data_IF_190432655071
#
_entry.id   IF_190432655071
#
_cell.length_a   1.000
_cell.length_b   1.000
_cell.length_c   1.000
_cell.angle_alpha   90.00
_cell.angle_beta   90.00
_cell.angle_gamma   90.00
#
_symmetry.space_group_name_H-M   'P 1'
#
loop_
_entity.id
_entity.type
_entity.pdbx_description
1 polymer ?
#
# COMPACT_ATOMS: atom_id res chain seq x y z
N UNK A 1 -11.04 21.25 2.46
CA UNK A 1 -11.54 21.18 3.52
C UNK A 1 -12.66 19.69 3.32
N UNK A 2 -12.17 18.81 4.48
CA UNK A 2 -12.58 17.19 4.13
C UNK A 2 -12.49 16.63 5.88
N UNK A 3 -13.48 17.57 6.32
CA UNK A 3 -14.22 17.20 7.93
C UNK A 3 -15.08 15.89 7.73
N UNK A 4 -14.87 15.08 6.73
CA UNK A 4 -16.14 13.84 6.89
C UNK A 4 -14.96 12.84 6.99
N UNK A 5 -13.97 12.92 7.14
CA UNK A 5 -12.97 11.18 6.94
C UNK A 5 -13.08 11.02 8.43
N UNK A 6 -12.88 11.69 9.39
CA UNK A 6 -11.95 11.35 10.81
C UNK A 6 -13.84 10.84 11.02
N UNK A 7 -14.61 11.43 11.27
CA UNK A 7 -15.89 11.37 11.84
C UNK A 7 -16.68 9.89 10.99
N UNK A 8 -16.50 9.72 9.69
CA UNK A 8 -16.94 8.46 8.86
C UNK A 8 -16.13 6.99 9.68
N UNK A 9 -14.73 7.17 10.20
CA UNK A 9 -14.47 6.04 10.94
C UNK A 9 -14.73 5.71 12.02
N UNK A 10 -14.98 7.08 12.96
CA UNK A 10 -15.29 6.90 14.36
C UNK A 10 -16.75 6.42 14.74
N UNK A 11 -17.55 6.91 13.76
CA UNK A 11 -18.49 7.03 13.15
C UNK A 11 -19.01 5.72 12.70
N UNK A 12 -18.60 5.59 12.05
CA UNK A 12 -18.62 3.68 11.15
C UNK A 12 -18.20 2.58 12.53
N UNK A 13 -17.48 2.66 13.21
CA UNK A 13 -17.03 1.59 14.63
C UNK A 13 -18.64 1.53 15.50
N UNK A 14 -18.79 2.85 16.03
CA UNK A 14 -19.77 2.78 16.58
C UNK A 14 -21.23 2.87 15.66
N UNK A 15 -21.31 3.09 14.83
CA UNK A 15 -22.63 2.78 14.14
C UNK A 15 -22.77 1.57 13.61
N UNK A 16 -21.42 0.55 13.43
CA UNK A 16 -21.34 -0.92 13.35
C UNK A 16 -21.78 -1.89 13.98
N UNK A 17 -21.46 -1.40 15.60
CA UNK A 17 -22.06 -1.95 16.76
C UNK A 17 -23.44 -2.04 16.80
N UNK A 18 -24.33 -1.10 16.28
CA UNK A 18 -26.09 -1.13 16.27
C UNK A 18 -26.49 -1.73 15.09
N UNK A 19 -25.85 -1.85 13.27
CA UNK A 19 -26.18 -2.29 12.75
C UNK A 19 -25.68 -3.74 12.01
N UNK A 20 -26.21 -5.09 12.40
CA UNK A 20 -26.30 -6.36 11.74
C UNK A 20 -25.28 -6.73 9.97
N UNK A 21 -26.05 -5.35 9.58
CA UNK A 21 -26.34 -5.52 8.00
C UNK A 21 -24.81 -5.53 7.66
N UNK A 22 -24.06 -4.57 7.84
CA UNK A 22 -22.79 -4.01 7.19
C UNK A 22 -21.72 -5.14 7.40
N UNK A 23 -21.69 -5.89 8.25
CA UNK A 23 -20.78 -7.43 8.40
C UNK A 23 -21.75 -8.41 7.51
N UNK A 24 -23.03 -8.06 7.31
CA UNK A 24 -23.60 -9.47 6.30
C UNK A 24 -22.42 -9.08 5.05
N UNK A 25 -21.56 -10.61 4.74
CA UNK A 25 -20.87 -10.35 3.64
C UNK A 25 -19.43 -9.60 3.55
N UNK A 26 -18.99 -9.09 4.82
CA UNK A 26 -18.03 -9.09 5.17
C UNK A 26 -16.58 -9.95 5.51
N UNK A 27 -17.46 -11.09 6.20
CA UNK A 27 -16.43 -12.62 5.97
C UNK A 27 -16.11 -12.70 4.72
N UNK A 28 -17.32 -12.68 3.57
CA UNK A 28 -16.85 -13.03 2.18
C UNK A 28 -15.51 -12.22 1.84
N UNK A 29 -15.59 -10.89 1.84
CA UNK A 29 -15.16 -10.05 1.16
C UNK A 29 -13.66 -10.32 1.78
N UNK A 30 -13.22 -10.25 3.38
CA UNK A 30 -11.80 -10.90 4.02
C UNK A 30 -11.44 -11.94 3.85
N UNK A 31 -12.33 -13.34 3.55
CA UNK A 31 -12.28 -14.71 3.35
C UNK A 31 -10.86 -15.21 2.60
N UNK A 32 -10.39 -13.89 0.76
CA UNK A 32 -9.02 -14.49 0.44
C UNK A 32 -7.93 -14.13 1.46
N UNK A 33 -8.11 -12.96 2.20
CA UNK A 33 -7.06 -12.83 3.04
C UNK A 33 -6.73 -13.56 4.43
N UNK A 34 -7.70 -14.07 4.66
CA UNK A 34 -7.71 -14.85 5.84
C UNK A 34 -7.54 -16.69 5.55
N UNK A 35 -7.67 -16.73 4.42
CA UNK A 35 -7.88 -18.24 3.88
C UNK A 35 -5.96 -17.74 3.12
N UNK A 36 -5.67 -17.11 2.83
CA UNK A 36 -4.25 -16.77 2.43
C UNK A 36 -3.37 -17.76 2.88
N UNK A 37 -2.40 -18.76 2.14
CA UNK A 37 -1.49 -19.40 2.55
C UNK A 37 0.07 -18.94 2.42
N UNK A 38 0.89 -19.99 2.37
CA UNK A 38 2.49 -19.81 1.91
C UNK A 38 2.69 -20.67 1.50
N UNK A 39 3.72 -20.82 0.60
CA UNK A 39 4.83 -21.63 -0.27
C UNK A 39 6.38 -20.84 0.37
N UNK A 40 7.22 -21.78 0.97
CA UNK A 40 8.45 -21.45 1.20
C UNK A 40 9.53 -22.12 0.69
N UNK A 41 10.30 -22.10 0.76
CA UNK A 41 11.84 -22.72 0.12
C UNK A 41 13.02 -22.12 -0.15
N UNK A 42 14.19 -22.98 -0.57
CA UNK A 42 15.21 -22.07 -0.96
C UNK A 42 15.14 -22.35 -2.47
N UNK A 43 16.02 -21.66 -3.16
CA UNK A 43 16.79 -22.04 -4.71
C UNK A 43 18.15 -21.48 -4.10
N UNK A 44 18.86 -22.22 -5.31
CA UNK A 44 20.18 -22.48 -5.44
C UNK A 44 20.40 -22.90 -7.00
N UNK A 45 21.48 -22.20 -7.37
CA UNK A 45 22.01 -22.04 -8.63
C UNK A 45 23.64 -23.02 -8.61
N UNK A 46 24.12 -23.81 -9.59
CA UNK A 46 25.14 -24.36 -9.73
C UNK A 46 26.62 -23.00 -10.20
N UNK A 47 25.65 -22.50 -10.65
CA UNK A 47 26.38 -21.27 -11.55
C UNK A 47 26.91 -20.13 -11.12
N UNK A 48 27.41 -18.85 -11.14
CA UNK A 48 26.85 -17.69 -10.60
C UNK A 48 26.10 -16.99 -12.06
N UNK A 49 24.99 -16.33 -10.77
CA UNK A 49 24.20 -15.33 -11.54
C UNK A 49 24.99 -14.12 -12.11
N UNK A 50 24.41 -13.98 -13.46
CA UNK A 50 24.98 -12.77 -14.03
C UNK A 50 24.83 -11.86 -13.21
N UNK A 51 25.86 -10.74 -13.70
CA UNK A 51 25.96 -9.24 -13.38
C UNK A 51 24.09 -8.18 -13.56
N UNK A 52 23.79 -9.13 -14.89
CA UNK A 52 22.30 -8.35 -15.07
C UNK A 52 21.77 -9.35 -14.59
N UNK A 53 21.56 -10.76 -14.55
CA UNK A 53 20.69 -11.81 -14.31
C UNK A 53 20.34 -11.94 -13.17
N UNK A 54 19.10 -12.62 -12.87
CA UNK A 54 18.63 -12.60 -11.95
C UNK A 54 18.04 -14.78 -11.74
N UNK A 55 17.39 -14.73 -10.67
CA UNK A 55 16.97 -16.06 -10.49
C UNK A 55 15.44 -15.59 -10.26
N UNK A 56 14.21 -16.33 -10.91
CA UNK A 56 12.79 -16.50 -10.83
C UNK A 56 12.62 -17.34 -10.46
N UNK A 57 11.37 -17.61 -9.10
CA UNK A 57 10.93 -18.55 -8.85
C UNK A 57 9.18 -18.54 -9.14
N UNK A 58 8.87 -19.12 -9.65
CA UNK A 58 7.13 -18.57 -10.74
C UNK A 58 6.17 -19.85 -9.81
N UNK A 59 5.26 -19.46 -9.39
CA UNK A 59 4.36 -20.41 -8.72
C UNK A 59 3.23 -20.37 -10.02
N UNK A 60 2.65 -21.70 -10.78
CA UNK A 60 1.53 -21.61 -11.85
C UNK A 60 0.63 -22.38 -11.04
N UNK A 61 -0.60 -21.66 -10.92
CA UNK A 61 -2.18 -22.06 -10.46
C UNK A 61 -2.62 -23.22 -11.50
N UNK A 62 -2.99 -24.46 -11.21
CA UNK A 62 -3.49 -25.03 -12.03
C UNK A 62 -5.10 -25.27 -11.70
N UNK A 63 -5.87 -25.47 -12.81
CA UNK A 63 -7.00 -24.99 -12.87
C UNK A 63 -7.52 -26.41 -13.53
N UNK A 64 -8.96 -26.80 -12.80
CA UNK A 64 -9.29 -28.09 -13.09
C UNK A 64 -9.28 -28.58 -14.33
N UNK A 65 -9.36 -28.10 -15.27
CA UNK A 65 -9.44 -28.15 -16.89
C UNK A 65 -8.15 -28.94 -17.39
N UNK A 66 -6.62 -28.66 -16.21
CA UNK A 66 -5.48 -28.94 -16.67
C UNK A 66 -4.22 -27.16 -16.86
N UNK A 67 -5.26 -26.61 -17.29
CA UNK A 67 -4.52 -25.07 -18.08
C UNK A 67 -3.69 -24.75 -16.58
N UNK A 68 -2.54 -24.34 -16.82
CA UNK A 68 -1.86 -23.37 -16.34
C UNK A 68 -1.84 -22.29 -16.22
N UNK A 69 -1.66 -21.47 -15.23
CA UNK A 69 -1.40 -19.51 -15.38
C UNK A 69 -0.56 -19.21 -14.06
N UNK A 70 0.52 -18.49 -14.71
CA UNK A 70 1.65 -17.89 -13.50
C UNK A 70 0.20 -17.17 -12.68
N UNK A 71 0.62 -17.35 -11.26
CA UNK A 71 -0.11 -16.98 -10.09
C UNK A 71 0.89 -15.82 -9.29
N UNK A 72 2.02 -16.43 -8.80
CA UNK A 72 3.10 -15.56 -7.90
C UNK A 72 4.33 -15.61 -9.22
N UNK A 73 5.20 -15.18 -7.99
CA UNK A 73 6.67 -15.12 -8.55
C UNK A 73 7.45 -14.77 -7.53
N UNK A 74 8.60 -14.95 -7.57
CA UNK A 74 9.93 -14.48 -6.34
C UNK A 74 11.03 -14.07 -7.21
N UNK A 75 11.70 -12.84 -7.11
CA UNK A 75 12.53 -12.39 -8.06
C UNK A 75 13.69 -12.29 -7.18
N UNK A 76 14.93 -13.06 -7.22
CA UNK A 76 16.82 -13.20 -6.05
C UNK A 76 17.23 -12.50 -6.65
N UNK A 77 18.54 -11.72 -6.30
CA UNK A 77 19.77 -11.69 -7.38
C UNK A 77 20.86 -12.69 -6.71
N UNK A 78 20.68 -13.81 -5.79
CA UNK A 78 21.26 -14.49 -5.81
C UNK A 78 20.86 -15.75 -5.45
N UNK A 79 21.39 -16.72 -4.88
CA UNK A 79 20.89 -18.27 -4.15
C UNK A 79 20.31 -17.66 -2.66
N UNK A 80 19.39 -18.33 -2.62
CA UNK A 80 18.50 -17.77 -1.37
C UNK A 80 17.42 -18.69 -0.87
N UNK A 81 16.80 -18.05 0.66
CA UNK A 81 15.82 -18.16 0.58
C UNK A 81 14.06 -17.57 0.48
N UNK A 82 12.87 -18.54 -0.51
CA UNK A 82 11.88 -17.35 -0.89
C UNK A 82 10.75 -17.93 -0.23
N UNK A 83 9.87 -16.88 -0.10
CA UNK A 83 8.25 -17.26 0.42
C UNK A 83 7.80 -16.09 -0.24
N UNK A 84 6.41 -17.04 -0.77
CA UNK A 84 5.46 -16.50 -1.61
C UNK A 84 3.90 -16.68 -0.71
N UNK A 85 3.17 -15.62 -0.91
CA UNK A 85 1.71 -16.00 -0.39
C UNK A 85 0.83 -16.18 -1.28
N UNK A 86 -0.06 -16.84 -1.35
CA UNK A 86 -1.33 -17.98 -2.61
C UNK A 86 -2.35 -18.08 -1.74
N UNK A 87 -3.31 -17.74 -2.54
CA UNK A 87 -4.44 -18.14 -2.05
C UNK A 87 -4.76 -19.84 -1.83
N UNK A 88 -5.57 -20.42 -1.26
CA UNK A 88 -5.97 -21.76 -1.25
C UNK A 88 -5.99 -22.31 -3.03
N UNK A 89 -5.74 -23.27 -2.86
CA UNK A 89 -5.02 -24.46 -4.31
C UNK A 89 -4.48 -24.95 -4.78
N UNK A 90 -4.12 -25.44 -6.07
CA UNK A 90 -3.42 -26.31 -6.33
C UNK A 90 -2.32 -25.67 -7.29
N UNK A 91 -0.93 -25.97 -7.28
CA UNK A 91 0.68 -25.29 -8.02
C UNK A 91 0.83 -26.14 -8.12
N UNK A 92 1.45 -25.62 -9.24
CA UNK A 92 3.11 -26.19 -9.68
C UNK A 92 4.18 -25.32 -9.53
N UNK A 93 5.52 -25.46 -9.70
CA UNK A 93 6.39 -24.66 -9.18
C UNK A 93 7.88 -24.84 -9.93
N UNK A 94 8.27 -23.67 -11.09
CA UNK A 94 9.62 -23.95 -10.96
C UNK A 94 10.30 -22.68 -11.04
N UNK A 95 11.66 -22.88 -11.56
CA UNK A 95 12.09 -21.70 -11.14
C UNK A 95 13.36 -21.52 -12.74
N UNK A 96 13.63 -19.98 -12.94
CA UNK A 96 14.91 -20.31 -14.05
C UNK A 96 15.72 -18.67 -13.49
N UNK A 97 17.07 -19.28 -14.28
CA UNK A 97 17.71 -18.34 -14.21
C UNK A 97 17.87 -17.30 -15.19
N UNK A 98 17.12 -15.87 -15.23
CA UNK A 98 17.30 -15.13 -16.10
C UNK A 98 18.47 -14.80 -16.17
N UNK A 99 18.86 -14.82 -17.88
CA UNK A 99 20.59 -14.58 -17.87
C UNK A 99 20.19 -12.93 -18.52
N UNK A 100 19.37 -13.17 -19.56
CA UNK A 100 19.11 -11.75 -20.37
C UNK A 100 19.23 -10.64 -19.64
N UNK A 101 18.22 -10.68 -18.47
CA UNK A 101 18.00 -10.08 -17.31
C UNK A 101 16.43 -8.71 -17.64
N UNK A 102 15.79 -9.45 -18.56
CA UNK A 102 14.66 -9.05 -19.35
C UNK A 102 13.23 -9.55 -19.02
N UNK A 103 13.28 -10.74 -17.93
CA UNK A 103 12.31 -10.58 -17.10
C UNK A 103 11.51 -11.50 -17.69
N UNK A 104 12.05 -12.87 -19.20
CA UNK A 104 11.42 -13.75 -20.39
C UNK A 104 11.65 -14.36 -19.77
N UNK A 105 10.91 -15.87 -19.76
CA UNK A 105 11.75 -16.75 -19.46
C UNK A 105 11.81 -17.35 -21.00
N UNK A 106 13.51 -18.07 -21.70
CA UNK A 106 14.11 -18.55 -23.05
C UNK A 106 14.41 -19.65 -22.63
N UNK A 107 13.96 -20.49 -23.77
CA UNK A 107 14.48 -21.86 -23.84
C UNK A 107 15.71 -22.26 -23.44
N UNK A 108 16.59 -21.53 -23.87
CA UNK A 108 17.57 -22.00 -23.52
C UNK A 108 19.05 -21.49 -21.87
N UNK A 109 17.86 -20.84 -21.61
CA UNK A 109 17.57 -20.47 -20.06
C UNK A 109 17.93 -21.35 -19.12
N UNK A 110 19.12 -21.63 -18.08
CA UNK A 110 18.77 -22.58 -17.34
C UNK A 110 17.43 -23.15 -16.42
N UNK A 111 17.00 -23.76 -16.08
CA UNK A 111 15.77 -23.69 -15.46
C UNK A 111 15.49 -25.23 -14.91
N UNK A 112 14.57 -25.52 -13.42
CA UNK A 112 14.07 -26.84 -12.83
C UNK A 112 12.70 -26.65 -12.61
N UNK A 113 12.33 -27.64 -12.46
CA UNK A 113 10.49 -27.97 -12.15
C UNK A 113 10.90 -28.63 -11.01
N UNK A 114 9.98 -28.26 -9.61
CA UNK A 114 9.81 -29.06 -8.73
C UNK A 114 8.14 -30.02 -9.13
N UNK A 115 8.65 -31.00 -8.77
CA UNK A 115 8.54 -32.11 -9.19
C UNK A 115 6.92 -32.79 -8.74
N UNK A 116 6.61 -32.14 -7.80
CA UNK A 116 5.47 -32.57 -6.97
C UNK A 116 4.16 -31.35 -7.13
N UNK A 117 3.05 -31.65 -7.38
CA UNK A 117 2.14 -30.63 -6.87
C UNK A 117 1.72 -30.20 -5.47
N UNK A 118 1.74 -28.78 -5.44
CA UNK A 118 1.60 -28.29 -4.12
C UNK A 118 0.05 -28.12 -3.88
N UNK A 119 -0.83 -28.74 -2.87
CA UNK A 119 -1.91 -27.88 -2.54
C UNK A 119 -1.99 -26.82 -0.69
N UNK A 120 -1.84 -26.05 -1.20
CA UNK A 120 -2.22 -24.90 -0.35
C UNK A 120 -3.46 -24.89 0.15
N UNK A 121 -4.30 -25.35 1.67
CA UNK A 121 -5.47 -25.01 2.11
C UNK A 121 -5.42 -23.96 2.81
N UNK A 122 -6.98 -23.53 3.15
CA UNK A 122 -6.99 -22.36 3.66
C UNK A 122 -5.85 -22.04 5.17
N UNK A 123 -4.78 -20.72 5.46
CA UNK A 123 -4.20 -20.58 5.90
C UNK A 123 -3.09 -21.48 6.20
N UNK A 124 -2.67 -22.78 5.01
CA UNK A 124 -2.00 -23.66 4.80
C UNK A 124 -0.57 -23.06 4.64
N UNK A 125 0.32 -23.27 5.15
CA UNK A 125 1.88 -23.09 5.18
C UNK A 125 2.89 -24.74 4.43
N UNK A 126 3.31 -24.35 3.53
CA UNK A 126 4.17 -25.28 3.17
C UNK A 126 5.52 -24.49 2.52
N UNK A 127 6.27 -25.64 3.35
CA UNK A 127 7.69 -25.58 3.35
C UNK A 127 8.81 -26.31 2.46
N UNK A 128 10.19 -26.28 2.61
CA UNK A 128 10.65 -27.00 2.31
C UNK A 128 11.05 -27.34 0.84
N UNK A 129 10.05 -26.34 0.16
CA UNK A 129 10.09 -26.35 -1.58
C UNK A 129 11.31 -25.71 -2.17
N UNK A 130 12.21 -26.94 -2.20
CA UNK A 130 13.67 -26.50 -2.38
C UNK A 130 14.31 -26.46 -4.08
N UNK A 131 14.36 -25.86 -4.56
CA UNK A 131 14.55 -25.64 -6.01
C UNK A 131 15.99 -25.50 -6.49
N UNK A 132 16.30 -26.43 -7.28
CA UNK A 132 17.94 -26.90 -7.56
C UNK A 132 18.16 -25.92 -8.99
N UNK A 133 18.62 -25.11 -9.50
CA UNK A 133 18.91 -25.03 -11.24
C UNK A 133 20.54 -25.92 -10.95
N UNK A 134 20.43 -26.25 -12.19
CA UNK A 134 21.81 -26.73 -12.86
C UNK A 134 21.94 -26.35 -14.07
N UNK A 135 22.97 -25.83 -14.48
CA UNK A 135 23.65 -25.17 -15.61
C UNK A 135 23.42 -26.77 -17.06
N UNK A 136 24.26 -27.69 -16.81
CA UNK A 136 23.90 -29.52 -17.25
C UNK A 136 23.02 -30.30 -17.48
N UNK A 137 21.85 -29.82 -16.70
CA UNK A 137 21.05 -30.84 -16.56
C UNK A 137 19.49 -29.58 -16.66
N UNK A 138 19.38 -28.70 -16.88
CA UNK A 138 18.27 -27.48 -17.46
C UNK A 138 16.99 -28.58 -17.97
N UNK A 139 15.84 -28.60 -17.32
CA UNK A 139 14.81 -28.78 -17.60
C UNK A 139 14.02 -27.62 -18.20
N UNK A 140 13.69 -27.75 -19.47
CA UNK A 140 12.60 -26.65 -20.17
C UNK A 140 11.47 -26.62 -19.19
N UNK A 141 10.56 -25.32 -19.30
CA UNK A 141 9.38 -24.92 -19.06
C UNK A 141 8.41 -25.55 -19.60
N UNK A 142 7.71 -25.91 -19.41
CA UNK A 142 6.41 -26.40 -20.71
C UNK A 142 5.42 -24.88 -20.39
N UNK A 143 5.59 -23.89 -20.63
CA UNK A 143 5.33 -23.11 -20.98
C UNK A 143 5.55 -21.59 -21.10
N UNK A 144 5.31 -20.50 -21.76
CA UNK A 144 5.96 -19.24 -21.42
C UNK A 144 5.57 -18.74 -20.21
N UNK A 145 6.62 -18.09 -20.00
CA UNK A 145 6.61 -16.90 -18.68
C UNK A 145 7.65 -15.56 -19.03
N UNK A 146 6.73 -14.69 -19.04
CA UNK A 146 7.00 -13.40 -19.16
C UNK A 146 6.35 -12.77 -17.67
N UNK A 147 7.46 -12.28 -17.27
CA UNK A 147 7.30 -11.29 -15.71
C UNK A 147 7.71 -9.65 -16.03
N UNK A 148 8.42 -9.48 -17.45
CA UNK A 148 8.64 -8.25 -17.53
C UNK A 148 7.09 -6.97 -17.55
N UNK A 149 7.33 -5.99 -16.87
CA UNK A 149 6.78 -5.30 -16.94
C UNK A 149 5.68 -4.66 -18.03
N UNK A 150 6.12 -4.98 -18.98
CA UNK A 150 5.30 -4.49 -20.25
C UNK A 150 4.91 -5.92 -20.92
N UNK A 151 4.59 -7.01 -19.47
CA UNK A 151 3.79 -8.05 -20.08
C UNK A 151 2.15 -7.66 -19.94
N UNK A 152 1.39 -8.48 -21.04
CA UNK A 152 0.23 -8.11 -20.81
C UNK A 152 -1.08 -7.80 -19.93
N UNK A 153 -1.68 -6.99 -19.81
CA UNK A 153 -2.71 -7.11 -18.43
C UNK A 153 -3.46 -8.34 -18.17
N UNK A 154 -3.71 -9.20 -19.23
CA UNK A 154 -4.27 -10.41 -18.95
C UNK A 154 -3.64 -11.49 -18.60
N UNK A 155 -2.18 -11.24 -18.26
CA UNK A 155 -1.95 -11.87 -17.23
C UNK A 155 -2.47 -11.94 -15.76
N UNK A 156 -2.40 -13.30 -15.38
CA UNK A 156 -3.20 -13.52 -13.99
C UNK A 156 -2.37 -12.75 -13.07
N UNK A 157 -0.97 -12.82 -12.98
CA UNK A 157 -0.20 -12.16 -11.89
C UNK A 157 -0.21 -10.90 -12.09
N UNK A 158 -0.28 -10.10 -13.52
CA UNK A 158 -0.10 -8.51 -13.56
C UNK A 158 -1.12 -7.61 -13.14
N UNK A 159 -2.54 -8.68 -12.96
CA UNK A 159 -3.81 -8.02 -12.27
C UNK A 159 -4.10 -8.16 -10.57
N UNK A 160 -3.44 -8.48 -10.25
CA UNK A 160 -2.53 -8.33 -8.71
C UNK A 160 -2.02 -7.43 -8.33
N UNK A 161 -0.73 -6.84 -9.04
CA UNK A 161 0.30 -5.74 -8.74
C UNK A 161 0.36 -4.85 -10.00
N UNK A 162 -0.17 -3.84 -10.05
CA UNK A 162 0.41 -2.97 -10.87
C UNK A 162 1.81 -2.13 -10.46
N UNK A 163 2.57 -2.30 -11.46
CA UNK A 163 4.37 -2.08 -11.11
C UNK A 163 4.70 -1.03 -12.18
N UNK A 164 4.86 0.11 -11.87
CA UNK A 164 5.31 1.07 -12.24
C UNK A 164 4.59 2.24 -13.87
N UNK A 165 3.26 1.53 -13.54
CA UNK A 165 2.04 2.53 -14.58
C UNK A 165 2.56 3.56 -13.89
N UNK A 166 2.28 4.46 -15.10
CA UNK A 166 1.98 5.95 -15.14
C UNK A 166 0.47 6.35 -14.50
N UNK A 167 0.13 7.57 -13.24
CA UNK A 167 -1.21 7.76 -13.64
C UNK A 167 -1.03 8.92 -12.65
N UNK A 168 -2.49 9.81 -12.77
CA UNK A 168 -2.51 10.92 -12.43
C UNK A 168 -2.87 10.82 -10.72
N UNK A 169 -2.54 11.66 -9.69
CA UNK A 169 -3.20 11.59 -8.82
C UNK A 169 -4.66 12.14 -8.48
N UNK A 170 -5.35 12.28 -9.43
CA UNK A 170 -6.90 12.70 -9.99
C UNK A 170 -7.53 12.01 -10.76
N UNK A 171 -6.99 10.52 -10.78
CA UNK A 171 -7.54 9.44 -11.46
C UNK A 171 -8.61 9.23 -10.40
N UNK A 172 -9.52 8.34 -10.80
CA UNK A 172 -10.60 8.06 -10.58
C UNK A 172 -10.66 6.89 -9.57
N UNK A 173 -9.49 6.28 -9.40
CA UNK A 173 -8.98 4.82 -9.02
C UNK A 173 -8.17 5.61 -7.37
N UNK A 174 -8.02 6.30 -7.00
CA UNK A 174 -7.57 7.25 -6.30
C UNK A 174 -8.28 7.83 -5.79
N UNK A 175 -9.56 7.83 -6.02
CA UNK A 175 -10.34 8.45 -4.90
C UNK A 175 -10.71 7.81 -3.54
N UNK A 176 -11.59 8.62 -2.46
CA UNK A 176 -11.83 8.45 -1.14
C UNK A 176 -12.74 7.02 -1.18
N UNK A 177 -13.51 6.77 -2.07
CA UNK A 177 -14.47 5.81 -2.19
C UNK A 177 -13.33 4.16 -2.51
N UNK A 178 -12.59 3.90 -3.21
CA UNK A 178 -11.41 2.96 -3.65
C UNK A 178 -11.40 2.71 -2.16
N UNK A 179 -10.17 3.99 -1.02
CA UNK A 179 -9.84 3.81 0.02
C UNK A 179 -10.84 3.11 0.59
N UNK A 180 -11.83 3.27 0.96
CA UNK A 180 -12.83 2.42 1.77
C UNK A 180 -13.02 0.92 1.34
N UNK A 181 -13.56 1.21 -0.40
CA UNK A 181 -13.49 -0.18 -0.88
C UNK A 181 -12.47 -1.04 -0.25
N UNK A 182 -10.94 -0.85 -0.34
CA UNK A 182 -9.91 -1.58 0.21
C UNK A 182 -10.04 -1.95 1.65
N UNK A 183 -11.02 -1.02 2.33
CA UNK A 183 -11.22 -1.98 3.99
C UNK A 183 -12.11 -2.75 3.71
N UNK A 184 -13.42 -2.35 3.22
CA UNK A 184 -14.40 -3.17 3.13
C UNK A 184 -14.98 -3.94 2.36
N UNK A 185 -14.22 -3.98 0.73
CA UNK A 185 -14.88 -4.31 0.00
C UNK A 185 -13.70 -5.32 -0.34
N UNK A 186 -12.35 -6.25 0.15
CA UNK A 186 -11.64 -6.50 -0.27
C UNK A 186 -11.35 -7.06 -1.52
N UNK A 187 -12.24 -8.13 -1.93
CA UNK A 187 -12.24 -8.89 -3.06
C UNK A 187 -12.62 -8.27 -4.34
N UNK A 188 -13.68 -6.82 -4.02
CA UNK A 188 -14.03 -5.96 -5.43
C UNK A 188 -12.75 -5.31 -5.29
N UNK A 189 -12.03 -4.61 -4.55
CA UNK A 189 -11.04 -3.90 -4.67
C UNK A 189 -9.79 -4.31 -5.51
N UNK A 190 -9.59 -5.60 -5.39
CA UNK A 190 -9.06 -6.50 -5.57
C UNK A 190 -9.16 -6.37 -7.43
N UNK A 191 -10.54 -6.64 -7.69
CA UNK A 191 -10.90 -7.39 -9.08
C UNK A 191 -10.93 -5.89 -9.98
N UNK A 192 -11.60 -4.86 -9.29
CA UNK A 192 -11.64 -3.77 -9.92
C UNK A 192 -10.85 -2.23 -10.16
N UNK A 193 -9.87 -2.30 -8.68
CA UNK A 193 -9.14 -1.17 -8.61
C UNK A 193 -7.62 -1.58 -8.90
N UNK A 194 -7.53 -3.09 -8.15
CA UNK A 194 -6.08 -3.46 -8.14
C UNK A 194 -5.21 -2.71 -7.11
N UNK A 195 -4.25 -3.41 -6.65
CA UNK A 195 -2.57 -2.42 -5.73
C UNK A 195 -1.60 -2.70 -6.89
N UNK A 196 -0.73 -1.72 -6.60
CA UNK A 196 0.50 -1.89 -7.03
C UNK A 196 1.35 -0.44 -6.30
N UNK A 197 2.13 -0.36 -7.19
CA UNK A 197 3.55 1.03 -7.00
C UNK A 197 3.30 1.67 -8.17
N UNK A 198 2.37 2.95 -8.16
CA UNK A 198 2.31 3.64 -9.41
C UNK A 198 3.56 5.22 -9.49
N UNK A 199 3.41 5.58 -10.12
CA UNK A 199 3.89 6.82 -10.60
C UNK A 199 3.24 7.52 -11.38
N UNK A 200 4.47 8.93 -11.34
CA UNK A 200 3.56 10.28 -12.11
C UNK A 200 3.85 10.35 -13.47
N UNK A 201 5.12 9.92 -13.66
CA UNK A 201 5.90 10.26 -14.67
C UNK A 201 7.13 9.02 -15.09
N UNK A 202 7.43 8.69 -16.14
CA UNK A 202 8.70 8.07 -16.45
C UNK A 202 9.34 7.85 -15.66
N UNK A 203 10.04 6.94 -15.29
CA UNK A 203 11.63 6.72 -14.71
C UNK A 203 12.72 7.67 -15.05
N UNK A 204 13.43 8.57 -14.31
CA UNK A 204 14.59 9.58 -14.69
C UNK A 204 15.33 9.05 -13.91
N UNK A 205 16.63 8.54 -14.66
CA UNK A 205 17.95 7.84 -13.45
C UNK A 205 18.61 9.04 -12.93
N UNK A 206 17.97 10.21 -13.30
CA UNK A 206 18.90 11.52 -12.49
C UNK A 206 18.14 12.04 -10.94
N UNK A 207 16.57 11.12 -11.13
CA UNK A 207 15.94 11.83 -10.19
C UNK A 207 16.09 10.30 -9.08
N UNK A 208 15.88 10.58 -7.71
CA UNK A 208 15.89 9.51 -6.77
C UNK A 208 14.43 9.84 -6.42
N UNK A 209 13.97 8.18 -6.08
CA UNK A 209 13.02 7.47 -5.55
C UNK A 209 12.28 8.32 -4.70
N UNK A 210 10.96 8.17 -4.48
CA UNK A 210 10.48 8.90 -2.94
C UNK A 210 9.43 8.11 -3.09
N UNK A 211 8.95 7.18 -1.84
CA UNK A 211 7.99 6.44 -2.23
C UNK A 211 7.34 6.70 -1.07
N UNK A 212 5.40 7.21 -1.30
CA UNK A 212 4.75 7.20 -0.55
C UNK A 212 3.32 6.15 -0.20
N UNK A 213 3.36 5.81 1.42
CA UNK A 213 2.31 4.37 1.80
C UNK A 213 1.45 5.44 2.53
N UNK A 214 0.55 5.21 1.98
CA UNK A 214 -0.58 5.44 2.48
C UNK A 214 -1.38 5.13 4.19
N UNK A 215 -2.33 5.98 4.84
CA UNK A 215 -2.83 4.79 5.33
C UNK A 215 -3.82 4.55 5.63
N UNK A 216 -4.82 4.08 6.51
CA UNK A 216 -6.11 3.28 6.70
C UNK A 216 -7.15 3.69 6.19
N UNK A 217 -8.03 3.43 5.19
CA UNK A 217 -8.98 3.57 4.09
C UNK A 217 -8.39 4.64 3.29
N UNK A 218 -6.72 5.15 3.06
CA UNK A 218 -6.42 6.55 2.61
C UNK A 218 -6.01 5.69 1.47
N UNK A 219 -5.54 6.36 0.63
CA UNK A 219 -5.23 6.85 -1.19
C UNK A 219 -4.04 7.32 -1.29
N UNK A 220 -3.44 7.59 -2.64
CA UNK A 220 -2.30 7.96 -3.02
C UNK A 220 -2.46 9.59 -2.90
N UNK A 221 -3.56 9.83 -3.55
CA UNK A 221 -4.30 11.27 -3.81
C UNK A 221 -4.00 11.85 -2.49
N UNK A 222 -4.05 10.86 -1.05
CA UNK A 222 -3.87 12.19 0.41
C UNK A 222 -2.79 12.73 0.29
N UNK A 223 -1.43 12.63 -0.56
CA UNK A 223 -0.58 12.99 -0.14
C UNK A 223 -0.33 14.37 -1.47
N UNK A 224 -0.92 14.62 -1.99
CA UNK A 224 -1.11 15.69 -3.10
C UNK A 224 -0.87 16.91 -2.87
N UNK A 225 -0.94 17.30 -1.64
CA UNK A 225 -0.32 18.39 -1.57
C UNK A 225 1.20 18.33 -0.98
N UNK A 226 1.67 17.47 -0.18
CA UNK A 226 2.80 17.28 0.10
C UNK A 226 3.99 17.00 -1.29
N UNK A 227 3.22 16.41 -2.00
CA UNK A 227 4.05 16.25 -3.68
C UNK A 227 3.87 17.55 -4.30
N UNK A 228 3.07 18.37 -4.16
CA UNK A 228 3.42 19.42 -4.69
C UNK A 228 4.41 20.67 -3.96
N UNK A 229 4.58 19.82 -3.04
CA UNK A 229 5.78 20.87 -2.38
C UNK A 229 7.23 20.36 -2.74
N UNK A 230 7.49 19.35 -2.83
CA UNK A 230 8.95 18.67 -3.21
C UNK A 230 9.45 19.14 -4.88
N UNK A 231 10.81 19.31 -4.50
CA UNK A 231 11.55 19.44 -5.68
C UNK A 231 11.46 18.15 -6.62
N UNK A 232 10.69 18.22 -7.50
CA UNK A 232 9.91 17.39 -8.73
C UNK A 232 11.32 17.23 -9.74
N UNK A 233 12.61 18.29 -9.52
CA UNK A 233 13.74 18.13 -10.34
C UNK A 233 14.47 17.17 -9.96
N UNK A 234 14.91 16.77 -8.52
CA UNK A 234 15.70 16.09 -7.76
C UNK A 234 14.96 15.02 -7.35
N UNK A 235 13.08 14.82 -7.29
CA UNK A 235 12.79 13.37 -6.65
C UNK A 235 11.96 12.95 -7.63
N UNK A 236 11.40 11.92 -7.86
CA UNK A 236 10.26 11.58 -8.30
C UNK A 236 9.40 10.80 -7.61
N UNK A 237 7.94 11.08 -7.26
CA UNK A 237 7.40 10.82 -6.17
C UNK A 237 6.65 9.48 -7.01
N UNK A 238 6.73 8.26 -6.17
CA UNK A 238 6.21 6.80 -6.23
C UNK A 238 5.01 6.48 -5.14
N UNK A 239 4.01 5.99 -5.88
CA UNK A 239 2.80 5.81 -4.98
C UNK A 239 2.85 4.21 -4.36
N UNK A 240 2.33 3.38 -3.23
CA UNK A 240 2.20 2.40 -3.41
C UNK A 240 0.32 2.94 -3.26
N UNK A 241 -0.43 1.78 -3.58
CA UNK A 241 -1.79 1.54 -3.32
C UNK A 241 -2.09 -0.06 -2.90
N UNK A 242 -2.59 0.11 -1.89
CA UNK A 242 -3.09 -1.20 -1.64
C UNK A 242 -4.54 -1.49 -0.57
N UNK A 243 -4.71 -2.63 -0.13
CA UNK A 243 -6.26 -2.54 -0.06
C UNK A 243 -5.70 -2.93 1.87
N UNK A 244 -6.65 -1.80 2.61
CA UNK A 244 -5.74 -1.52 3.77
C UNK A 244 -6.39 -2.82 4.96
N UNK A 245 -7.28 -3.53 4.46
CA UNK A 245 -8.28 -4.69 5.18
C UNK A 245 -6.48 -6.35 4.79
N UNK A 246 -5.56 -5.59 4.19
CA UNK A 246 -4.76 -6.99 4.59
C UNK A 246 -3.64 -7.05 5.39
N UNK A 247 -3.33 -8.06 6.17
CA UNK A 247 -2.00 -7.97 7.11
C UNK A 247 -1.05 -7.39 6.69
N UNK A 248 -0.47 -6.09 7.19
CA UNK A 248 0.92 -5.28 7.24
C UNK A 248 1.72 -6.23 6.78
N UNK A 249 2.10 -7.28 7.18
CA UNK A 249 3.46 -8.45 6.83
C UNK A 249 2.89 -8.72 5.17
N UNK A 250 2.04 -8.74 5.37
CA UNK A 250 1.75 -9.29 3.74
C UNK A 250 1.96 -8.19 2.58
N UNK A 251 1.38 -6.99 3.24
CA UNK A 251 1.38 -6.01 2.33
C UNK A 251 2.90 -5.57 1.87
N UNK A 252 3.51 -5.49 3.08
CA UNK A 252 5.04 -4.79 3.11
C UNK A 252 5.76 -5.96 2.33
N UNK A 253 5.45 -7.24 2.00
CA UNK A 253 6.08 -8.31 1.25
C UNK A 253 5.32 -8.07 -0.23
N UNK A 254 4.04 -7.91 -0.54
CA UNK A 254 4.07 -7.39 -2.07
C UNK A 254 4.51 -6.31 -1.96
N UNK A 255 5.09 -4.94 -1.55
CA UNK A 255 6.02 -3.92 -1.80
C UNK A 255 7.01 -4.36 -2.15
N UNK A 256 7.93 -5.27 -1.07
CA UNK A 256 9.09 -5.69 -1.16
C UNK A 256 9.12 -6.28 -2.80
N UNK A 257 8.66 -7.28 -2.80
CA UNK A 257 8.67 -7.89 -4.36
C UNK A 257 8.38 -6.81 -5.49
N UNK A 258 7.64 -5.65 -5.05
CA UNK A 258 7.48 -4.57 -6.51
C UNK A 258 9.18 -3.85 -6.72
N UNK A 259 9.35 -3.60 -5.27
CA UNK A 259 10.25 -2.36 -5.33
C UNK A 259 11.58 -3.17 -5.73
N UNK A 260 12.29 -4.64 -5.35
CA UNK A 260 13.19 -5.63 -6.21
C UNK A 260 12.74 -5.74 -7.12
N UNK A 261 11.89 -5.57 -8.46
CA UNK A 261 11.57 -5.56 -9.61
C UNK A 261 12.05 -4.23 -9.99
N UNK A 262 11.39 -3.26 -9.50
CA UNK A 262 11.63 -1.58 -9.89
C UNK A 262 13.69 -1.66 -9.93
N UNK A 263 14.20 -2.22 -8.85
CA UNK A 263 15.21 -2.08 -8.48
C UNK A 263 16.48 -2.83 -9.82
N UNK A 264 16.01 -4.14 -9.83
CA UNK A 264 16.58 -4.82 -11.25
C UNK A 264 16.45 -4.40 -12.22
N UNK A 265 15.32 -3.73 -12.53
CA UNK A 265 14.55 -2.59 -13.84
C UNK A 265 15.71 -1.53 -13.93
N UNK A 266 15.34 -0.59 -12.86
CA UNK A 266 16.13 0.88 -12.97
C UNK A 266 17.52 1.02 -12.37
N UNK A 267 17.58 0.06 -11.38
CA UNK A 267 18.99 0.41 -10.76
C UNK A 267 19.44 1.25 -10.01
N UNK A 268 18.04 1.85 -9.50
CA UNK A 268 18.55 3.19 -8.95
C UNK A 268 19.18 2.96 -7.22
N UNK A 269 20.22 3.81 -7.05
CA UNK A 269 20.96 4.02 -6.27
C UNK A 269 20.52 3.92 -4.88
N UNK A 270 19.62 4.86 -4.82
CA UNK A 270 18.97 5.03 -3.28
C UNK A 270 17.57 5.61 -3.32
N UNK A 271 16.70 5.20 -2.69
CA UNK A 271 15.52 5.85 -2.27
C UNK A 271 14.66 6.37 -1.12
N UNK A 272 14.21 7.12 -0.64
CA UNK A 272 13.34 7.04 0.27
C UNK A 272 12.18 6.68 0.86
N UNK A 273 11.69 6.80 1.89
CA UNK A 273 9.94 6.28 2.12
C UNK A 273 8.94 7.07 3.04
N UNK A 274 8.29 7.11 2.88
CA UNK A 274 7.11 7.79 3.55
C UNK A 274 6.10 7.74 3.39
N UNK A 275 5.87 7.09 5.08
CA UNK A 275 4.44 6.06 5.60
C UNK A 275 4.00 7.44 6.25
N UNK A 276 2.13 7.15 6.23
CA UNK A 276 1.55 7.92 6.46
C UNK A 276 0.43 6.99 7.45
N UNK A 277 0.06 7.67 8.64
CA UNK A 277 -0.54 6.46 9.60
C UNK A 277 -0.23 4.81 9.16
N UNK A 278 -1.01 3.92 9.57
CA UNK A 278 -0.91 2.64 8.87
C UNK A 278 0.59 2.44 7.60
N UNK A 279 0.44 3.59 6.93
CA UNK A 279 1.29 3.22 5.87
C UNK A 279 2.92 3.59 6.59
N UNK A 280 3.20 4.29 7.61
CA UNK A 280 4.13 3.89 8.51
C UNK A 280 4.86 3.04 9.05
N UNK A 281 3.77 1.79 9.65
CA UNK A 281 3.84 0.65 10.23
C UNK A 281 4.36 -0.67 9.11
N UNK A 282 3.56 -0.27 7.60
CA UNK A 282 3.66 -0.98 6.22
C UNK A 282 5.29 -0.33 5.96
N UNK A 283 5.43 0.99 6.06
CA UNK A 283 7.07 1.65 5.79
C UNK A 283 7.94 0.68 6.14
N UNK A 284 8.07 0.59 7.97
CA UNK A 284 8.86 -0.18 8.25
C UNK A 284 9.38 -1.44 8.27
N UNK A 285 7.77 -2.29 8.38
CA UNK A 285 7.93 -3.60 7.55
C UNK A 285 8.72 -4.20 6.26
N UNK A 286 8.55 -3.26 5.34
CA UNK A 286 9.06 -2.78 4.32
C UNK A 286 10.64 -2.44 4.32
N UNK A 287 11.07 -1.63 5.09
CA UNK A 287 12.81 -0.99 4.94
C UNK A 287 13.48 -2.07 5.75
N UNK A 288 12.54 -3.42 6.61
CA UNK A 288 13.33 -4.45 7.74
C UNK A 288 13.45 -5.41 6.64
N UNK A 289 12.19 -5.69 5.73
CA UNK A 289 12.16 -6.87 4.66
C UNK A 289 13.56 -6.61 3.78
N UNK A 290 13.49 -5.26 3.12
CA UNK A 290 14.44 -5.42 1.81
C UNK A 290 15.56 -4.98 1.82
N UNK A 291 16.52 -4.79 2.88
CA UNK A 291 17.60 -4.60 3.65
C UNK A 291 18.21 -5.63 3.74
N UNK A 292 17.12 -6.94 4.34
CA UNK A 292 17.60 -8.56 4.19
C UNK A 292 18.07 -9.05 2.96
N UNK A 293 16.92 -8.57 2.40
CA UNK A 293 17.12 -9.19 1.06
C UNK A 293 17.78 -8.92 0.33
N UNK A 294 18.31 -7.50 -0.01
CA UNK A 294 19.11 -6.43 -0.95
C UNK A 294 19.51 -5.43 -0.09
N UNK A 295 20.67 -5.91 0.79
CA UNK A 295 21.91 -4.98 1.23
C UNK A 295 22.00 -4.33 0.13
N UNK A 296 22.04 -4.04 -1.01
CA UNK A 296 22.84 -3.17 -1.80
C UNK A 296 22.29 -2.19 -2.68
N UNK A 297 20.70 -2.36 -1.79
CA UNK A 297 20.14 -1.12 -2.44
C UNK A 297 18.95 -0.24 -1.05
N UNK A 298 20.02 0.58 -1.10
CA UNK A 298 19.81 1.70 -0.12
C UNK A 298 18.60 2.35 0.04
N UNK A 299 17.87 2.20 1.32
CA UNK A 299 16.98 3.33 1.50
C UNK A 299 17.33 4.28 2.28
N UNK A 300 17.42 5.40 2.38
CA UNK A 300 18.16 6.78 2.89
C UNK A 300 17.35 7.29 4.03
N UNK A 301 16.36 7.49 3.51
CA UNK A 301 16.05 7.87 4.44
C UNK A 301 13.95 7.26 4.46
N UNK A 302 13.84 7.13 6.03
CA UNK A 302 12.64 6.83 6.48
C UNK A 302 11.82 7.66 6.96
N UNK A 303 10.83 8.41 6.85
CA UNK A 303 9.80 9.50 7.21
C UNK A 303 8.53 8.63 7.69
N UNK A 304 7.81 8.98 8.69
CA UNK A 304 6.63 8.36 9.42
C UNK A 304 6.12 9.51 9.75
N UNK A 305 4.73 9.49 9.40
CA UNK A 305 4.12 11.05 9.55
C UNK A 305 2.96 10.00 10.67
N UNK A 306 2.46 10.77 11.76
CA UNK A 306 0.97 10.10 12.32
C UNK A 306 0.88 8.95 12.56
N UNK A 307 2.10 7.57 12.57
CA UNK A 307 2.03 6.81 12.47
C UNK A 307 1.73 6.38 13.78
N UNK A 308 0.82 5.07 14.17
CA UNK A 308 0.45 4.32 15.85
C UNK A 308 1.52 3.57 15.73
N UNK A 309 2.62 3.91 16.58
CA UNK A 309 3.59 2.95 16.72
C UNK A 309 3.56 2.28 17.70
N UNK A 310 2.61 2.11 18.82
CA UNK A 310 2.08 1.59 19.93
C UNK A 310 0.52 0.67 19.70
N UNK A 311 0.21 1.04 18.28
CA UNK A 311 -1.55 0.33 17.85
C UNK A 311 -2.35 1.36 17.91
N UNK A 312 -3.62 1.00 17.87
CA UNK A 312 -4.69 1.66 18.15
C UNK A 312 -5.80 0.78 18.91
N UNK A 313 -6.23 1.99 20.29
CA UNK A 313 -7.04 1.14 21.02
C UNK A 313 -8.23 0.46 20.80
N UNK A 314 -9.19 1.01 19.62
CA UNK A 314 -10.11 0.85 18.85
C UNK A 314 -9.90 -0.57 17.95
N UNK A 315 -8.92 -0.80 18.23
CA UNK A 315 -8.39 -2.23 16.84
C UNK A 315 -8.39 -3.54 18.33
N UNK A 316 -8.41 -3.39 19.35
CA UNK A 316 -8.23 -4.18 20.74
C UNK A 316 -9.93 -4.37 20.83
N UNK A 317 -10.95 -3.83 19.99
CA UNK A 317 -12.46 -4.15 20.25
C UNK A 317 -12.36 -5.27 18.86
N UNK A 318 -11.61 -5.41 18.30
CA UNK A 318 -11.39 -6.61 17.00
C UNK A 318 -12.40 -7.78 17.39
N UNK A 319 -12.19 -8.41 18.61
CA UNK A 319 -12.66 -9.47 19.14
C UNK A 319 -14.10 -9.54 19.58
N UNK A 320 -14.20 -8.05 19.83
CA UNK A 320 -16.62 -7.91 19.77
C UNK A 320 -16.88 -7.87 18.60
N UNK A 321 -16.16 -7.97 17.17
CA UNK A 321 -16.47 -7.91 15.74
C UNK A 321 -17.76 -9.29 15.20
N UNK A 322 -18.31 -9.24 14.93
CA UNK A 322 -18.83 -10.75 14.18
C UNK A 322 -17.98 -11.09 12.89
N UNK A 323 -16.90 -10.33 12.42
CA UNK A 323 -15.78 -10.64 11.86
C UNK A 323 -14.87 -9.53 11.62
N UNK A 324 -13.46 -10.32 12.29
CA UNK A 324 -12.98 -9.57 12.03
C UNK A 324 -12.06 -9.24 10.66
N UNK A 325 -11.55 -7.50 10.87
CA UNK A 325 -11.04 -7.26 9.63
C UNK A 325 -9.20 -7.69 9.66
N UNK A 326 -8.25 -8.23 8.62
CA UNK A 326 -7.24 -9.03 9.11
C UNK A 326 -6.27 -7.70 9.73
N UNK A 327 -6.25 -6.56 9.02
CA UNK A 327 -4.85 -5.24 9.87
C UNK A 327 -5.67 -5.13 11.00
N UNK A 328 -6.91 -5.30 11.68
CA UNK A 328 -6.89 -4.92 13.19
C UNK A 328 -6.22 -5.64 13.90
N UNK A 329 -5.74 -7.09 13.52
CA UNK A 329 -5.18 -8.00 14.12
C UNK A 329 -3.55 -7.07 14.34
N UNK A 330 -2.94 -6.31 13.72
CA UNK A 330 -1.66 -5.98 13.49
C UNK A 330 -1.85 -4.10 14.11
N UNK A 331 -3.28 -3.72 14.16
CA UNK A 331 -3.07 -2.76 14.56
C UNK A 331 -3.52 -2.34 16.17
N UNK A 332 -3.87 -3.44 17.01
CA UNK A 332 -4.13 -4.11 18.03
C UNK A 332 -3.01 -3.39 18.63
N UNK A 333 -3.41 -2.84 20.07
CA UNK A 333 -2.03 -2.84 21.37
C UNK A 333 -0.94 -4.02 21.60
N UNK A 334 -1.84 -5.15 21.08
CA UNK A 334 -1.27 -6.45 21.69
C UNK A 334 -0.30 -7.16 20.38
N UNK A 335 -0.32 -6.51 19.55
CA UNK A 335 0.04 -6.85 18.29
C UNK A 335 1.30 -7.65 18.15
N UNK A 336 1.33 -9.04 17.49
CA UNK A 336 2.95 -9.25 17.36
C UNK A 336 3.76 -8.88 16.19
N UNK A 337 2.52 -8.06 15.25
CA UNK A 337 3.65 -7.68 14.12
C UNK A 337 3.94 -6.00 14.96
N UNK A 338 3.59 -5.44 15.96
CA UNK A 338 4.17 -4.37 16.24
C UNK A 338 5.62 -4.61 17.14
N UNK A 339 5.47 -5.99 17.90
CA UNK A 339 6.78 -6.93 18.60
C UNK A 339 7.74 -6.83 17.87
N UNK A 340 7.31 -7.62 16.24
CA UNK A 340 7.93 -8.15 15.53
C UNK A 340 8.97 -6.01 14.79
N UNK A 341 7.96 -5.93 14.44
CA UNK A 341 8.65 -4.16 13.99
C UNK A 341 9.80 -3.72 15.12
N UNK A 342 10.02 -3.84 16.15
CA UNK A 342 10.73 -3.53 17.01
C UNK A 342 11.79 -4.80 17.86
N UNK A 343 11.76 -5.79 17.23
CA UNK A 343 12.47 -6.51 17.40
C UNK A 343 13.86 -6.66 16.62
N UNK A 344 14.08 -5.89 16.08
CA UNK A 344 15.06 -5.67 14.91
C UNK A 344 15.21 -3.91 14.73
N UNK A 345 16.22 -3.55 14.68
CA UNK A 345 17.00 -2.21 14.28
C UNK A 345 16.49 -1.62 12.79
N UNK A 346 16.79 -0.61 12.55
CA UNK A 346 16.66 -0.05 11.06
C UNK A 346 17.99 -0.25 10.82
N UNK A 347 18.29 -0.63 9.62
CA UNK A 347 19.28 -0.85 8.73
C UNK A 347 20.22 0.26 8.96
N UNK A 348 21.55 0.39 9.11
CA UNK A 348 22.64 1.37 9.14
C UNK A 348 22.70 1.48 7.74
N UNK A 349 22.55 2.93 7.93
CA UNK A 349 22.51 4.06 6.83
C UNK A 349 21.34 4.52 6.52
N UNK A 350 20.06 3.83 6.97
CA UNK A 350 18.87 4.26 7.42
C UNK A 350 18.48 5.43 8.10
N UNK A 351 18.19 6.96 7.93
CA UNK A 351 18.08 7.96 8.72
C UNK A 351 16.46 7.78 8.70
N UNK A 352 16.31 7.73 10.15
CA UNK A 352 14.74 7.63 10.50
C UNK A 352 14.14 8.89 11.16
N UNK A 353 13.26 9.77 10.67
CA UNK A 353 12.68 10.80 11.16
C UNK A 353 10.90 10.68 11.53
N UNK A 354 10.30 10.74 12.72
CA UNK A 354 9.35 10.32 13.43
C UNK A 354 8.61 11.55 13.39
N UNK A 355 7.56 12.03 12.31
CA UNK A 355 6.64 13.16 12.64
C UNK A 355 5.02 12.67 13.09
N UNK A 356 4.83 13.72 14.33
CA UNK A 356 3.98 12.96 14.94
C UNK A 356 2.51 14.40 14.49
N UNK A 357 1.62 14.45 14.69
CA UNK A 357 0.53 15.28 15.00
C UNK A 357 -0.24 15.55 16.40
N UNK A 358 -0.75 16.79 16.45
CA UNK A 358 -1.11 16.59 18.08
C UNK A 358 -2.21 17.88 18.12
N UNK A 359 -3.15 17.90 18.03
CA UNK A 359 -4.61 19.17 18.33
C UNK A 359 -4.39 19.54 19.60
N UNK A 360 -3.48 20.61 19.75
CA UNK A 360 -3.89 21.30 21.42
C UNK A 360 -4.51 22.12 21.57
N UNK A 361 -5.59 22.63 20.74
CA UNK A 361 -6.33 23.84 20.67
C UNK A 361 -7.85 23.22 21.31
N UNK A 362 -8.06 21.61 21.78
CA UNK A 362 -9.39 22.18 21.81
C UNK A 362 -10.06 20.46 23.02
N UNK A 363 -8.95 20.28 23.54
CA UNK A 363 -9.48 19.23 24.86
C UNK A 363 -8.47 19.51 26.30
N UNK A 364 -8.74 19.94 27.10
CA UNK A 364 -8.58 20.01 28.37
C UNK A 364 -8.71 18.87 29.16
N UNK A 365 -9.67 17.75 28.71
CA UNK A 365 -9.90 16.76 29.00
C UNK A 365 -9.93 15.38 28.67
N UNK A 366 -9.16 15.37 27.28
CA UNK A 366 -8.91 14.54 26.84
C UNK A 366 -7.27 14.09 26.74
N UNK A 367 -6.64 12.73 26.45
CA UNK A 367 -5.25 12.22 26.31
C UNK A 367 -4.79 13.53 24.97
N UNK A 368 -4.17 13.98 25.29
CA UNK A 368 -3.50 14.16 23.86
C UNK A 368 -3.48 13.58 22.98
N UNK A 369 -4.17 13.87 21.62
CA UNK A 369 -3.99 13.34 20.47
C UNK A 369 -4.40 13.83 19.63
N UNK A 370 -3.81 13.41 17.77
CA UNK A 370 -4.46 13.98 16.89
C UNK A 370 -6.17 14.07 16.05
N UNK A 371 -6.84 13.39 17.21
CA UNK A 371 -8.29 12.94 17.42
C UNK A 371 -8.15 11.47 16.73
N UNK A 372 -7.17 11.14 16.09
CA UNK A 372 -7.25 9.45 16.25
C UNK A 372 -6.35 8.59 16.52
N UNK A 373 -5.04 9.31 16.68
CA UNK A 373 -3.88 8.55 17.66
C UNK A 373 -3.60 9.21 18.72
N UNK A 374 -3.50 8.27 19.68
CA UNK A 374 -2.87 9.10 20.84
C UNK A 374 -1.34 9.43 20.58
N UNK A 375 -0.89 10.59 21.40
CA UNK A 375 0.44 10.57 21.62
C UNK A 375 1.41 9.41 22.18
N UNK A 376 0.95 8.60 23.02
CA UNK A 376 1.12 7.79 23.77
C UNK A 376 1.53 6.39 22.53
N UNK A 377 0.80 6.59 21.82
CA UNK A 377 0.83 5.65 20.56
C UNK A 377 1.58 6.39 19.33
N UNK A 378 2.16 7.68 19.27
CA UNK A 378 2.81 8.31 17.93
C UNK A 378 3.81 8.18 18.28
N UNK A 379 4.16 8.38 19.71
CA UNK A 379 5.48 8.40 20.23
C UNK A 379 6.32 7.34 21.47
N UNK A 380 5.81 6.00 20.76
CA UNK A 380 6.30 5.40 21.17
C UNK A 380 7.92 4.90 21.53
N UNK A 381 8.13 4.61 22.42
CA UNK A 381 9.75 4.86 23.25
C UNK A 381 10.95 4.07 22.19
N UNK A 382 10.24 2.98 21.27
CA UNK A 382 10.82 1.89 20.73
C UNK A 382 11.16 2.77 19.38
N UNK A 383 10.46 3.43 18.97
CA UNK A 383 10.41 4.11 17.29
C UNK A 383 11.01 5.44 18.27
N UNK A 384 10.75 6.21 18.86
CA UNK A 384 11.72 7.38 19.27
C UNK A 384 13.43 7.25 19.05
N UNK A 385 13.51 6.22 20.21
CA UNK A 385 15.24 5.44 20.22
C UNK A 385 15.88 5.64 18.93
N UNK A 386 14.94 4.84 18.06
CA UNK A 386 15.96 5.07 16.74
C UNK A 386 15.89 6.38 15.72
N UNK A 387 15.02 7.43 16.25
CA UNK A 387 14.69 8.32 15.29
C UNK A 387 16.03 9.66 15.44
N UNK A 388 16.56 9.80 14.27
CA UNK A 388 17.30 10.87 14.15
C UNK A 388 16.81 12.27 14.44
N UNK A 389 15.34 12.50 14.23
CA UNK A 389 14.54 13.71 14.68
C UNK A 389 13.62 13.11 14.79
N UNK A 390 12.77 13.84 15.97
CA UNK A 390 11.37 13.81 16.66
C UNK A 390 10.83 14.64 16.61
N UNK A 391 10.01 15.21 15.79
CA UNK A 391 8.88 16.30 15.41
C UNK A 391 7.50 16.22 15.32
N UNK A 392 7.23 17.29 16.49
CA UNK A 392 5.48 17.54 16.52
C UNK A 392 4.88 18.60 15.58
N UNK A 393 4.08 18.09 14.91
CA UNK A 393 3.21 19.44 14.30
C UNK A 393 1.63 19.80 14.93
N UNK A 394 1.57 20.99 15.43
CA UNK A 394 -0.15 21.29 15.31
C UNK A 394 -1.17 21.26 14.82
N UNK A 395 -1.00 19.88 14.46
CA UNK A 395 -2.36 19.70 13.32
C UNK A 395 -3.15 18.36 13.84
N UNK A 396 -4.10 18.26 12.76
CA UNK A 396 -4.88 17.11 13.22
C UNK A 396 -4.54 15.86 12.34
N UNK A 397 -4.98 14.59 12.61
CA UNK A 397 -4.57 13.00 11.64
C UNK A 397 -4.52 13.67 10.62
N UNK A 398 -5.22 13.83 9.64
CA UNK A 398 -5.66 14.18 8.10
C UNK A 398 -4.77 15.56 8.17
N UNK A 399 -5.18 16.82 8.91
CA UNK A 399 -4.77 17.59 8.10
C UNK A 399 -2.88 17.73 7.88
N UNK A 400 -2.41 17.14 8.88
CA UNK A 400 -1.16 16.92 8.83
C UNK A 400 -0.24 16.61 7.40
N UNK A 401 -1.12 16.38 6.45
CA UNK A 401 0.00 15.79 5.62
C UNK A 401 -0.56 17.43 4.39
N UNK A 402 -1.79 18.34 4.44
CA UNK A 402 -1.41 19.00 4.31
C UNK A 402 -0.96 20.89 4.84
N UNK A 403 0.32 20.05 5.85
CA UNK A 403 0.72 21.37 6.40
C UNK A 403 1.89 22.05 5.26
N UNK A 404 1.85 23.22 5.57
CA UNK A 404 3.00 23.86 4.69
C UNK A 404 4.65 23.74 5.75
N UNK A 405 4.17 23.44 7.17
CA UNK A 405 5.86 23.06 7.93
C UNK A 405 5.80 21.84 7.72
N UNK A 406 5.05 20.68 7.86
CA UNK A 406 5.32 19.33 7.96
C UNK A 406 6.33 19.28 6.32
N UNK A 407 5.63 20.16 4.94
CA UNK A 407 6.58 20.19 4.31
C UNK A 407 7.70 20.82 4.24
N UNK A 408 7.58 22.15 4.85
CA UNK A 408 9.20 22.51 4.87
C UNK A 408 10.13 21.65 5.72
N UNK A 409 10.07 20.67 6.39
CA UNK A 409 10.85 20.10 7.48
C UNK A 409 10.95 18.49 6.79
N UNK A 410 10.18 18.42 5.81
CA UNK A 410 10.27 17.16 4.65
C UNK A 410 11.41 17.79 3.43
N UNK A 411 11.05 18.56 2.84
CA UNK A 411 12.33 19.03 2.13
C UNK A 411 13.57 19.24 2.70
N UNK A 412 13.61 20.05 4.08
CA UNK A 412 14.61 20.39 4.70
C UNK A 412 15.67 18.91 4.86
N UNK A 413 14.75 17.78 5.34
CA UNK A 413 15.56 16.62 4.94
C UNK A 413 15.94 15.49 4.00
N UNK A 414 14.89 15.83 2.84
CA UNK A 414 15.48 15.31 1.43
C UNK A 414 16.71 16.19 0.82
N UNK A 415 17.31 17.55 2.02
CA UNK A 415 18.00 18.48 1.26
C UNK A 415 17.78 18.89 0.12
N UNK A 416 16.42 19.30 0.16
CA UNK A 416 16.07 20.15 -1.37
C UNK A 416 16.11 21.97 -0.65
N UNK A 417 16.09 23.11 -1.92
CA UNK A 417 15.64 24.01 -1.22
C UNK A 417 14.13 24.16 -0.37
N UNK A 418 13.64 25.07 0.55
CA UNK A 418 12.65 25.25 1.09
C UNK A 418 11.48 25.84 -0.03
N UNK A 419 10.62 25.73 -0.18
CA UNK A 419 9.95 26.11 -1.84
C UNK A 419 9.52 27.37 -1.49
N UNK A 420 9.59 28.43 -2.42
CA UNK A 420 9.42 29.86 -2.66
C UNK A 420 8.54 29.44 -2.26
N UNK A 421 8.15 30.31 -1.36
CA UNK A 421 6.70 31.04 -0.55
C UNK A 421 5.48 31.14 -1.48
N UNK A 422 5.12 30.49 -1.97
CA UNK A 422 3.78 30.90 -3.32
C UNK A 422 3.02 31.48 -3.10
N UNK A 423 2.85 33.10 -3.03
CA UNK A 423 1.71 33.76 -3.06
C UNK A 423 0.83 33.07 -3.15
N UNK A 424 0.13 32.56 -2.08
CA UNK A 424 -1.25 32.55 -1.46
C UNK A 424 -2.17 33.31 -1.87
N UNK A 425 -2.75 32.87 -2.87
CA UNK A 425 -3.56 33.65 -3.48
C UNK A 425 -4.88 33.57 -2.01
N UNK A 426 -5.14 34.31 -1.88
CA UNK A 426 -6.47 34.12 -0.42
C UNK A 426 -7.35 33.91 -1.55
N UNK A 427 -8.47 32.44 -0.88
CA UNK A 427 -9.43 32.44 -1.92
C UNK A 427 -10.63 33.41 -1.56
N UNK A 428 -9.77 34.67 -0.47
CA UNK A 428 -11.12 35.30 -0.27
C UNK A 428 -11.47 36.43 -1.13
N UNK A 429 -9.89 36.64 -2.35
CA UNK A 429 -10.43 37.62 -3.68
C UNK A 429 -10.87 37.07 -4.57
N UNK A 430 -11.42 35.48 -4.39
CA UNK A 430 -12.12 35.49 -5.88
C UNK A 430 -13.27 35.55 -6.08
N UNK A 431 -13.84 36.47 -6.35
CA UNK A 431 -15.25 37.42 -6.93
C UNK A 431 -15.93 36.27 -7.08
N UNK A 432 -16.84 35.43 -6.04
CA UNK A 432 -17.39 34.21 -6.71
C UNK A 432 -18.27 34.36 -7.84
N UNK A 433 -18.35 33.01 -8.88
CA UNK A 433 -19.11 33.47 -10.17
C UNK A 433 -19.90 32.68 -9.81
N UNK A 434 -19.68 31.56 -8.60
CA UNK A 434 -21.39 30.83 -8.62
C UNK A 434 -22.03 31.50 -8.06
N UNK A 435 -21.82 32.47 -6.84
CA UNK A 435 -23.15 33.14 -6.15
C UNK A 435 -24.53 33.12 -7.52
N UNK A 436 -23.55 33.05 -8.89
CA UNK A 436 -25.10 34.16 -9.68
C UNK A 436 -25.42 32.86 -10.66
N UNK A 437 -25.06 31.77 -10.27
CA UNK A 437 -26.14 30.66 -10.59
C UNK A 437 -26.43 29.78 -9.43
N UNK A 438 -26.83 29.93 -8.08
CA UNK A 438 -27.57 29.27 -7.74
C UNK A 438 -28.60 30.93 -7.04
N UNK A 439 -28.49 31.98 -7.74
CA UNK A 439 -29.27 32.82 -7.26
C UNK A 439 -30.70 32.92 -8.71
N UNK A 440 -29.73 32.24 -9.73
CA UNK A 440 -30.98 31.69 -11.24
C UNK A 440 -31.72 30.82 -10.83
N UNK A 441 -31.35 29.88 -9.78
CA UNK A 441 -32.28 28.06 -9.69
C UNK A 441 -33.31 28.51 -8.33
N UNK A 442 -33.18 29.60 -7.27
CA UNK A 442 -34.16 30.03 -6.73
C UNK A 442 -35.27 31.07 -7.08
N UNK A 443 -34.90 31.69 -8.31
CA UNK A 443 -36.28 32.17 -8.94
C UNK A 443 -36.59 31.76 -10.20
N UNK A 444 -36.09 30.20 -10.23
CA UNK A 444 -37.10 29.57 -11.42
C UNK A 444 -37.89 28.40 -10.34
N UNK A 445 -37.61 28.14 -8.92
CA UNK A 445 -38.68 27.54 -8.27
C UNK A 445 -39.82 28.16 -7.57
N UNK A 446 -39.80 29.78 -7.70
CA UNK A 446 -41.12 30.47 -7.17
C UNK A 446 -42.05 31.02 -8.12
N UNK A 447 -41.82 30.48 -9.71
CA UNK A 447 -42.84 30.43 -10.53
C UNK A 447 -43.58 29.60 -11.05
N UNK A 448 -43.52 28.31 -10.13
CA UNK A 448 -44.51 27.32 -10.28
C UNK A 448 -45.66 27.13 -8.91
N UNK A 449 -46.66 28.15 -8.76
CA UNK A 449 -47.73 27.63 -8.18
C UNK A 449 -48.67 26.73 -9.03
N UNK A 450 -48.86 25.98 -8.12
CA UNK A 450 -50.08 25.12 -8.79
C UNK A 450 -51.69 25.59 -9.70
N UNK A 451 -52.10 25.31 -10.01
CA UNK A 451 -53.70 26.01 -10.50
C UNK A 451 -54.64 25.38 -9.60
N UNK A 452 -55.55 26.02 -9.35
CA UNK A 452 -57.01 25.07 -8.78
C UNK A 452 -57.27 24.25 -9.33
N UNK A 453 -57.91 23.64 -9.03
CA UNK A 453 -58.88 22.25 -9.26
C UNK A 453 -60.29 22.87 -8.77
N UNK A 454 -61.62 23.12 -9.89
CA UNK A 454 -62.83 22.79 -9.33
C UNK A 454 -62.88 22.20 -8.94
N UNK A 455 -63.66 22.50 -7.22
CA UNK A 455 -64.85 21.81 -6.75
C UNK A 455 -66.21 21.68 -7.55
N UNK A 456 -66.42 19.80 -7.62
CA UNK A 456 -68.05 19.75 -7.74
C UNK A 456 -68.16 18.93 -6.95
N UNK A 457 -69.50 19.58 -6.13
CA UNK A 457 -69.84 18.88 -5.01
C UNK A 457 -71.47 18.38 -5.36
N UNK A 458 -72.12 17.36 -4.54
CA UNK A 458 -73.22 16.23 -5.39
C UNK A 458 -74.37 16.36 -5.19
N UNK A 459 -75.02 15.75 -5.87
CA UNK A 459 -76.59 15.62 -6.23
C UNK A 459 -76.82 13.37 -6.35
N UNK A 460 -77.65 13.44 -4.86
CA UNK A 460 -78.54 12.26 -5.44
C UNK A 460 -77.53 10.77 -4.78
#
# INVERSE_FOLDING_TARGET
MNKRKAAGVILGLALFLSSGCAFIGLEKQVKPITDAGSINGKIETDGQVSKTGHLAVVVFRVHPDGKKKVYAYKLLSKSGTYHLTVSPGVYEIAAFEDESGDFIYDDDEPSTIYRERITVRPGGYVSEVNLKITHSGSEPLDMPVNLSLTAPEKDATRQQLRIGKIISLDDDRFEDASGEMGLWKYDRFRKEIGGGVFFLESYNPEKIPLLFIHGYTGTPRDFKFLVSQIDQKKYQPWFVFYPSAARIGIIADHLNAAVTQLHMIYKFREMSVIGYSMGGLVGRAFVLKHAEEHPESRIKNFISIATPWKGHALADLRKLAPTEVPSWQDLATDSELLQWLFSKRLPKGTDYYLFFAYDGDRNMMRDNNDRFITLQSALDLRAQDEAKKVLGFNETHDDILDSTEVARELNSILGSAAPKKSKMISFSKLKDPLKKVFKKRDRRSESRKPADSPSDSPAA
#
